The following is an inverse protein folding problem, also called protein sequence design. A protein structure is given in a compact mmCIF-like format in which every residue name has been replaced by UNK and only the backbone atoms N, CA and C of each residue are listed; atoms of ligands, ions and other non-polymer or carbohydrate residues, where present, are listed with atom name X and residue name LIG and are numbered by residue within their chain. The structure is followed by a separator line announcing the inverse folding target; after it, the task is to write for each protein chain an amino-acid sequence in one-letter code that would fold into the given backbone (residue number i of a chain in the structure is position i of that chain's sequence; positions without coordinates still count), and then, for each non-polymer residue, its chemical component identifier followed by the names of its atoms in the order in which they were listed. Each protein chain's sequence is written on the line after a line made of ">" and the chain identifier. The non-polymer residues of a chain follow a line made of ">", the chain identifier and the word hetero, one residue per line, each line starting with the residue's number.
data_IF_394699260472
#
_entry.id   IF_394699260472
#
_cell.length_a   1.000
_cell.length_b   1.000
_cell.length_c   1.000
_cell.angle_alpha   90.00
_cell.angle_beta   90.00
_cell.angle_gamma   90.00
#
_symmetry.space_group_name_H-M   'P 1'
#
loop_
_entity.id
_entity.type
_entity.pdbx_description
1 polymer ?
#
# COMPACT_ATOMS: atom_id res chain seq x y z
N UNK A 1 -23.15 -2.92 11.84
CA UNK A 1 -22.25 -1.65 11.28
C UNK A 1 -22.81 -1.43 10.54
N UNK A 2 -22.48 -0.02 9.54
CA UNK A 2 -22.89 -0.15 7.83
C UNK A 2 -21.89 0.62 7.55
N UNK A 3 -20.55 0.63 8.49
CA UNK A 3 -19.28 1.29 7.31
C UNK A 3 -19.08 0.59 6.27
N UNK A 4 -18.88 1.38 4.94
CA UNK A 4 -18.06 1.33 3.82
C UNK A 4 -16.90 1.72 4.11
N UNK A 5 -16.08 0.74 3.41
CA UNK A 5 -14.48 0.24 3.84
C UNK A 5 -13.98 -0.52 2.16
N UNK A 6 -13.61 -0.09 1.32
CA UNK A 6 -13.02 -1.16 0.04
C UNK A 6 -11.35 -1.13 0.03
N UNK A 7 -11.46 -2.67 -0.21
CA UNK A 7 -10.25 -3.23 0.06
C UNK A 7 -9.02 -2.73 -0.31
N UNK A 8 -8.78 -2.42 -1.68
CA UNK A 8 -8.05 -1.34 -2.25
C UNK A 8 -7.26 -0.63 -1.12
N UNK A 9 -8.54 0.24 -0.72
CA UNK A 9 -8.33 1.45 0.44
C UNK A 9 -7.88 1.08 1.42
N UNK A 10 -7.56 0.09 1.51
CA UNK A 10 -6.98 0.09 3.52
C UNK A 10 -5.42 -0.93 3.59
N UNK A 11 -4.85 -0.56 4.45
CA UNK A 11 -2.94 -0.99 4.76
C UNK A 11 -2.70 -0.90 5.80
N UNK A 12 -2.61 -2.40 6.65
CA UNK A 12 -2.85 -2.44 8.08
C UNK A 12 -1.06 -2.30 8.58
N UNK A 13 -0.89 -2.20 9.45
CA UNK A 13 0.72 -2.81 10.00
C UNK A 13 0.44 -4.10 11.05
N UNK A 14 -0.61 -4.37 11.74
CA UNK A 14 -1.57 -4.79 12.25
C UNK A 14 -0.86 -4.76 13.67
N UNK A 15 -0.48 -3.67 13.84
CA UNK A 15 0.16 -3.05 15.25
C UNK A 15 -0.48 -1.63 16.07
N UNK A 16 -2.09 -1.70 15.16
CA UNK A 16 -3.00 -0.19 15.08
C UNK A 16 -2.52 0.55 13.99
N UNK A 17 -1.66 1.09 13.44
CA UNK A 17 -1.91 1.98 12.39
C UNK A 17 -2.01 1.61 10.84
N UNK A 18 -3.42 2.24 10.33
CA UNK A 18 -3.38 1.96 8.89
C UNK A 18 -3.68 3.32 8.15
N UNK A 19 -3.49 3.25 6.94
CA UNK A 19 -3.73 3.92 6.00
C UNK A 19 -4.72 3.88 5.12
N UNK A 20 -5.53 5.32 4.31
CA UNK A 20 -6.25 5.02 3.35
C UNK A 20 -6.10 6.00 2.53
N UNK A 21 -7.05 6.54 1.68
CA UNK A 21 -7.31 7.77 0.97
C UNK A 21 -8.02 8.32 1.41
N UNK A 22 -8.63 10.00 1.39
CA UNK A 22 -9.79 10.50 2.06
C UNK A 22 -10.93 9.58 1.38
N UNK A 23 -11.21 8.98 0.28
CA UNK A 23 -12.43 7.98 -0.38
C UNK A 23 -13.20 7.57 0.98
N UNK A 24 -12.55 6.80 2.62
CA UNK A 24 -12.94 6.57 2.78
C UNK A 24 -13.63 7.29 4.00
N UNK A 25 -13.48 9.15 4.04
CA UNK A 25 -14.28 9.55 4.18
C UNK A 25 -15.85 9.83 3.27
N UNK A 26 -15.49 10.16 2.07
CA UNK A 26 -16.61 10.55 1.27
C UNK A 26 -17.70 8.94 0.85
N UNK A 27 -16.71 8.01 0.86
CA UNK A 27 -18.42 7.08 0.85
C UNK A 27 -19.14 6.79 2.11
N UNK A 28 -18.49 7.29 3.55
CA UNK A 28 -19.69 7.35 4.40
C UNK A 28 -20.09 8.70 4.36
N UNK A 29 -19.96 9.55 3.50
CA UNK A 29 -20.88 10.98 4.40
C UNK A 29 -22.23 11.31 3.50
N UNK A 30 -22.63 12.39 3.81
CA UNK A 30 -24.08 12.45 3.61
C UNK A 30 -24.62 12.43 2.12
N UNK A 31 -25.26 11.73 1.69
CA UNK A 31 -25.69 11.61 0.15
C UNK A 31 -24.65 10.34 -0.62
N UNK A 32 -24.03 10.00 0.40
CA UNK A 32 -23.30 8.37 -0.55
C UNK A 32 -24.26 7.37 -1.32
N UNK A 33 -22.95 7.11 -2.88
CA UNK A 33 -23.71 5.88 -3.04
C UNK A 33 -24.26 4.76 -2.56
N UNK A 34 -24.06 4.17 -1.51
CA UNK A 34 -23.80 2.99 -0.76
C UNK A 34 -24.83 2.75 -0.16
N UNK A 35 -26.17 4.23 0.30
CA UNK A 35 -27.90 4.08 1.29
C UNK A 35 -26.96 3.83 2.82
N UNK A 36 -25.74 4.35 2.78
CA UNK A 36 -25.30 3.58 4.83
C UNK A 36 -25.63 5.06 5.28
N UNK A 37 -25.93 4.85 6.42
CA UNK A 37 -25.79 6.55 7.50
C UNK A 37 -24.48 6.80 7.30
N UNK A 38 -24.88 8.08 7.25
CA UNK A 38 -23.29 9.32 7.00
C UNK A 38 -22.68 9.08 8.58
N UNK A 39 -21.34 9.04 8.71
CA UNK A 39 -20.39 9.22 10.06
C UNK A 39 -19.91 10.19 9.64
N UNK A 40 -19.12 10.88 10.61
CA UNK A 40 -18.10 11.63 10.79
C UNK A 40 -17.07 11.42 10.58
N UNK A 41 -15.71 11.20 10.67
CA UNK A 41 -14.55 11.23 10.55
C UNK A 41 -14.35 10.09 11.73
N UNK A 42 -15.15 11.10 13.00
CA UNK A 42 -14.30 10.80 14.38
C UNK A 42 -15.09 9.46 14.20
N UNK A 43 -16.35 8.99 14.43
CA UNK A 43 -16.85 7.60 14.32
C UNK A 43 -16.69 6.72 13.19
N UNK A 44 -15.89 6.94 12.12
CA UNK A 44 -14.95 6.28 11.60
C UNK A 44 -13.75 5.78 11.79
N UNK A 45 -13.26 6.63 12.76
CA UNK A 45 -12.13 5.92 13.77
C UNK A 45 -12.23 5.46 14.69
N UNK A 46 -13.29 5.43 15.14
CA UNK A 46 -14.30 5.13 16.84
C UNK A 46 -14.64 3.21 16.14
N UNK A 47 -14.98 3.40 14.68
CA UNK A 47 -15.47 1.85 13.94
C UNK A 47 -14.60 0.93 13.90
N UNK A 48 -13.03 1.67 12.93
CA UNK A 48 -11.87 1.35 12.86
C UNK A 48 -11.43 0.53 14.15
N UNK A 49 -11.20 1.97 15.12
CA UNK A 49 -10.41 1.08 16.49
C UNK A 49 -11.32 0.20 17.12
N UNK A 50 -12.81 -0.25 17.22
CA UNK A 50 -13.47 -1.14 18.21
C UNK A 50 -13.39 -2.16 17.57
N UNK A 51 -13.61 -2.49 15.56
CA UNK A 51 -13.45 -3.70 15.02
C UNK A 51 -12.31 -4.13 14.39
N UNK A 52 -11.31 -3.37 14.24
CA UNK A 52 -10.01 -3.82 13.63
C UNK A 52 -8.83 -3.79 14.19
N UNK A 53 -9.15 -2.86 15.31
CA UNK A 53 -8.05 -2.55 16.22
C UNK A 53 -7.02 -1.50 15.70
N UNK A 54 -7.71 -0.22 15.16
CA UNK A 54 -6.97 0.69 14.84
C UNK A 54 -6.84 1.68 15.41
N UNK A 55 -6.14 2.13 16.29
CA UNK A 55 -5.72 3.74 16.60
C UNK A 55 -5.26 4.67 16.14
N UNK A 56 -4.26 4.83 14.69
CA UNK A 56 -4.15 5.70 14.02
C UNK A 56 -4.57 5.39 12.62
N UNK A 57 -5.48 5.74 12.46
CA UNK A 57 -5.99 5.92 10.75
C UNK A 57 -5.78 7.35 10.03
N UNK A 58 -4.73 6.96 9.51
CA UNK A 58 -3.61 7.64 8.55
C UNK A 58 -4.92 7.80 7.39
N UNK A 59 -4.99 8.94 7.02
CA UNK A 59 -5.85 9.28 5.67
C UNK A 59 -4.81 10.49 4.77
N UNK A 60 -4.97 10.02 3.51
CA UNK A 60 -4.49 11.00 2.36
C UNK A 60 -4.71 11.27 1.49
N UNK A 61 -5.00 12.45 1.21
CA UNK A 61 -5.42 13.35 0.30
C UNK A 61 -5.45 12.58 -1.36
N UNK A 62 -6.98 12.31 -1.81
CA UNK A 62 -7.26 11.76 -2.93
C UNK A 62 -6.18 12.21 -4.08
N UNK A 63 -5.66 11.49 -4.60
CA UNK A 63 -5.12 12.07 -6.51
C UNK A 63 -5.71 12.46 -7.31
N UNK A 64 -5.25 13.48 -7.91
CA UNK A 64 -6.03 14.05 -9.13
C UNK A 64 -6.25 13.32 -10.18
N UNK A 65 -6.08 12.06 -10.55
CA UNK A 65 -6.48 11.32 -11.51
C UNK A 65 -6.69 10.24 -11.12
N UNK A 66 -6.43 9.47 -10.44
CA UNK A 66 -6.94 8.26 -9.45
C UNK A 66 -8.78 8.14 -9.58
N UNK A 67 -8.92 8.00 -10.47
CA UNK A 67 -10.71 7.59 -10.24
C UNK A 67 -11.50 6.80 -8.93
N UNK A 68 -10.45 5.70 -8.48
CA UNK A 68 -11.01 4.76 -8.03
C UNK A 68 -10.37 5.12 -6.61
N UNK A 69 -9.04 6.27 -6.25
CA UNK A 69 -8.90 6.62 -5.07
C UNK A 69 -7.90 5.52 -3.85
N UNK A 70 -7.80 4.34 -4.80
CA UNK A 70 -7.38 3.33 -4.08
C UNK A 70 -5.59 3.29 -3.41
N UNK A 71 -5.46 3.09 -2.19
CA UNK A 71 -3.92 3.66 -1.78
C UNK A 71 -2.79 2.32 -2.36
N UNK A 72 -3.72 1.26 -2.71
CA UNK A 72 -2.96 -0.08 -3.21
C UNK A 72 -2.41 1.03 -4.90
N UNK A 73 -2.87 1.21 -5.55
CA UNK A 73 -2.58 1.93 -6.87
C UNK A 73 -0.65 2.73 -6.56
N UNK A 74 -0.84 3.28 -5.34
CA UNK A 74 0.19 4.19 -5.65
C UNK A 74 1.59 3.64 -4.13
N UNK A 75 0.87 3.05 -3.19
CA UNK A 75 1.77 2.75 -2.33
C UNK A 75 1.82 1.22 -1.75
N UNK A 76 2.00 0.38 -0.83
CA UNK A 76 2.44 -0.55 -0.47
C UNK A 76 3.73 -0.47 0.85
N UNK A 77 2.61 -1.14 2.25
CA UNK A 77 3.68 -1.29 3.01
C UNK A 77 4.20 -3.12 3.53
N UNK A 78 5.59 -2.71 3.00
CA UNK A 78 6.53 -3.87 3.27
C UNK A 78 6.31 -4.49 4.92
N UNK A 79 6.40 -3.95 5.62
CA UNK A 79 6.72 -4.34 6.86
C UNK A 79 6.36 -2.62 7.96
N UNK A 80 6.10 -3.13 9.04
CA UNK A 80 5.59 -2.12 10.16
C UNK A 80 6.21 -0.12 10.51
N UNK A 81 7.18 -0.38 9.32
CA UNK A 81 7.92 1.00 9.37
C UNK A 81 8.54 1.21 8.06
N UNK A 82 8.13 0.47 7.08
CA UNK A 82 8.76 0.62 5.31
C UNK A 82 7.83 0.26 4.48
N UNK A 83 7.92 2.10 3.91
CA UNK A 83 6.76 2.17 2.79
C UNK A 83 7.53 1.70 1.48
N UNK A 84 6.76 1.37 0.22
CA UNK A 84 7.25 1.36 -1.15
C UNK A 84 5.99 1.96 -2.15
N UNK A 85 6.25 2.84 -2.44
CA UNK A 85 6.25 4.86 -3.34
C UNK A 85 6.00 4.42 -4.55
N UNK A 86 5.00 4.77 -5.36
CA UNK A 86 5.51 4.98 -6.75
C UNK A 86 5.61 6.38 -6.93
N UNK A 87 6.84 6.49 -7.95
CA UNK A 87 7.45 7.31 -8.34
C UNK A 87 6.93 7.70 -9.43
N UNK A 88 6.33 8.44 -10.11
CA UNK A 88 6.32 9.63 -11.77
C UNK A 88 7.47 10.48 -11.80
N UNK A 89 7.92 10.81 -12.81
CA UNK A 89 8.67 11.99 -13.27
C UNK A 89 7.98 12.97 -12.77
N UNK A 90 8.98 13.76 -12.49
CA UNK A 90 8.88 15.31 -11.81
C UNK A 90 7.78 15.68 -12.51
N UNK A 91 6.80 16.20 -11.75
CA UNK A 91 5.48 17.47 -12.04
C UNK A 91 4.77 16.25 -12.90
N UNK A 92 4.69 15.46 -13.20
CA UNK A 92 3.94 14.40 -13.95
C UNK A 92 2.42 13.51 -13.35
N UNK A 93 1.78 13.27 -13.78
CA UNK A 93 0.54 12.74 -13.57
C UNK A 93 0.41 12.84 -11.92
N UNK A 94 -0.27 11.92 -11.27
CA UNK A 94 -0.40 12.15 -9.48
C UNK A 94 1.07 12.43 -8.92
N UNK A 95 2.01 12.34 -9.08
CA UNK A 95 2.97 12.21 -8.43
C UNK A 95 3.68 13.34 -7.67
N UNK A 96 3.02 14.50 -8.11
CA UNK A 96 3.23 15.57 -6.72
C UNK A 96 2.50 15.70 -5.87
N UNK A 97 1.17 15.07 -6.08
CA UNK A 97 0.23 15.13 -4.54
C UNK A 97 0.94 13.57 -4.04
N UNK A 98 1.21 12.58 -4.60
CA UNK A 98 1.83 11.57 -3.76
C UNK A 98 3.25 11.73 -3.08
N UNK A 99 4.10 12.58 -3.63
CA UNK A 99 5.07 13.20 -3.02
C UNK A 99 4.73 14.41 -1.56
N UNK A 100 3.51 14.77 -1.78
CA UNK A 100 2.77 15.48 -0.90
C UNK A 100 2.01 14.53 0.41
N UNK A 101 1.47 13.64 0.09
CA UNK A 101 0.97 12.78 1.12
C UNK A 101 1.99 12.39 1.55
N UNK A 102 2.94 11.75 1.10
CA UNK A 102 3.89 10.67 1.69
C UNK A 102 4.91 11.92 2.53
N UNK A 103 5.50 13.29 2.32
CA UNK A 103 5.58 14.15 3.39
C UNK A 103 4.90 14.30 4.53
N UNK A 104 3.36 14.61 4.18
CA UNK A 104 2.76 14.67 5.47
C UNK A 104 2.67 13.49 6.25
N UNK A 105 2.73 12.61 5.60
CA UNK A 105 2.99 10.80 6.77
C UNK A 105 4.25 11.12 7.14
N UNK A 106 5.63 11.43 7.25
CA UNK A 106 6.86 11.74 7.51
C UNK A 106 6.82 12.55 8.53
N UNK A 107 5.97 13.85 8.23
CA UNK A 107 6.51 14.96 9.10
C UNK A 107 5.16 14.48 10.71
N UNK A 108 4.52 14.37 10.57
CA UNK A 108 3.41 13.70 11.43
C UNK A 108 3.19 12.62 11.67
N UNK A 109 3.39 11.55 11.11
CA UNK A 109 3.58 9.93 12.05
C UNK A 109 4.20 9.04 12.36
N UNK A 110 4.52 8.84 13.26
CA UNK A 110 5.57 7.64 13.59
C UNK A 110 4.90 5.78 13.54
N UNK A 111 6.07 4.96 13.09
CA UNK A 111 5.68 3.69 12.87
C UNK A 111 5.04 3.16 14.10
N UNK A 112 4.52 2.17 14.29
CA UNK A 112 4.17 1.43 15.44
C UNK A 112 5.51 1.11 16.26
N UNK A 113 6.77 0.93 15.75
CA UNK A 113 7.88 1.30 16.88
C UNK A 113 8.60 2.58 17.32
N UNK A 114 7.50 3.49 16.48
CA UNK A 114 8.03 5.18 17.72
C UNK A 114 8.88 5.73 16.79
N UNK A 115 9.20 5.26 15.77
CA UNK A 115 10.21 5.62 14.82
C UNK A 115 9.35 6.34 13.21
N UNK A 116 10.37 7.15 12.90
CA UNK A 116 10.08 7.75 11.42
C UNK A 116 9.61 6.91 10.18
N UNK A 117 9.05 6.35 9.53
CA UNK A 117 8.47 5.39 8.07
C UNK A 117 9.68 5.77 7.37
N UNK A 118 9.96 4.26 6.69
CA UNK A 118 11.09 4.53 5.90
C UNK A 118 10.23 4.49 4.62
N UNK A 119 10.95 5.20 3.58
CA UNK A 119 10.32 5.26 2.53
C UNK A 119 11.17 4.67 0.83
N UNK A 120 11.01 4.01 0.71
CA UNK A 120 11.96 3.54 -1.06
C UNK A 120 10.87 3.62 -1.96
N UNK A 121 11.23 4.76 -2.51
CA UNK A 121 10.59 4.96 -4.24
C UNK A 121 11.02 4.31 -4.99
N UNK A 122 9.77 3.59 -5.92
CA UNK A 122 9.67 2.75 -7.17
C UNK A 122 9.21 3.65 -8.45
N UNK A 123 9.72 3.31 -9.37
CA UNK A 123 9.40 4.73 -10.71
C UNK A 123 8.76 3.40 -11.79
N UNK A 124 7.17 4.06 -11.04
CA UNK A 124 6.15 3.80 -12.03
C UNK A 124 6.09 3.50 -14.06
N UNK A 125 5.99 2.63 -14.38
CA UNK A 125 6.40 2.67 -16.10
C UNK A 125 5.25 3.50 -16.30
N UNK A 126 5.65 4.26 -17.58
CA UNK A 126 4.57 4.97 -18.35
C UNK A 126 3.84 3.42 -19.24
N UNK A 127 2.47 3.44 -19.75
CA UNK A 127 1.97 2.91 -20.52
C UNK A 127 2.26 2.37 -21.33
N UNK A 128 2.00 1.36 -22.60
CA UNK A 128 2.44 1.13 -23.31
C UNK A 128 2.78 2.32 -24.81
N UNK A 129 1.83 3.17 -24.77
CA UNK A 129 1.93 4.03 -25.44
C UNK A 129 2.64 5.54 -25.07
N UNK A 130 3.68 5.55 -24.21
CA UNK A 130 4.48 6.26 -23.31
C UNK A 130 3.54 7.04 -22.45
N UNK A 131 2.52 7.09 -21.98
CA UNK A 131 1.73 7.95 -21.26
C UNK A 131 2.10 7.87 -20.07
N UNK A 132 1.85 8.54 -19.16
CA UNK A 132 1.64 8.98 -17.62
C UNK A 132 -0.06 9.07 -17.58
N UNK A 133 -0.29 8.86 -16.11
CA UNK A 133 -1.76 8.94 -15.82
C UNK A 133 -2.30 9.87 -15.88
N UNK A 134 -3.56 10.36 -16.83
CA UNK A 134 -4.18 11.52 -16.60
C UNK A 134 -5.75 11.34 -16.47
N UNK A 135 -6.63 12.22 -17.09
CA UNK A 135 -8.06 12.07 -17.89
C UNK A 135 -8.51 10.85 -17.82
N UNK A 136 -7.48 10.17 -18.97
CA UNK A 136 -7.61 8.91 -19.72
C UNK A 136 -7.16 8.02 -19.45
N UNK A 137 -6.90 7.54 -18.11
CA UNK A 137 -6.24 6.29 -17.32
C UNK A 137 -4.56 6.38 -17.18
N UNK A 138 -4.58 5.39 -17.64
CA UNK A 138 -2.89 5.03 -18.23
C UNK A 138 -1.94 4.33 -16.75
N UNK A 139 -2.68 3.99 -16.24
CA UNK A 139 -2.15 3.58 -14.75
C UNK A 139 -1.19 2.24 -15.03
N UNK A 140 -0.24 2.42 -14.43
CA UNK A 140 0.74 1.32 -14.48
C UNK A 140 1.42 1.20 -13.05
N UNK A 141 1.54 0.48 -12.11
CA UNK A 141 2.10 0.48 -10.31
C UNK A 141 2.92 -1.32 -10.97
N UNK A 142 3.74 -1.15 -9.86
CA UNK A 142 4.21 -1.66 -8.71
C UNK A 142 4.20 -2.32 -7.62
N UNK A 143 3.55 -1.41 -6.96
CA UNK A 143 2.76 -1.08 -5.81
C UNK A 143 1.46 -2.19 -5.16
N UNK A 144 0.53 -2.10 -6.76
CA UNK A 144 -0.28 -3.17 -6.28
C UNK A 144 0.29 -4.42 -6.13
N UNK A 145 1.09 -5.18 -5.79
CA UNK A 145 1.78 -6.31 -5.43
C UNK A 145 0.65 -7.33 -4.29
N UNK A 146 1.26 -8.19 -4.13
CA UNK A 146 0.37 -9.24 -3.24
C UNK A 146 1.60 -9.60 -2.52
N UNK A 147 1.45 -10.24 -1.28
CA UNK A 147 2.00 -11.07 -0.51
C UNK A 147 1.59 -12.47 0.02
N UNK A 148 1.84 -13.42 -0.63
CA UNK A 148 1.46 -14.82 -0.76
C UNK A 148 2.49 -15.64 -0.21
N UNK A 149 2.49 -16.06 1.32
CA UNK A 149 3.67 -16.83 2.31
C UNK A 149 5.12 -15.85 2.05
N UNK A 150 5.90 -16.77 1.86
CA UNK A 150 7.38 -16.55 1.43
C UNK A 150 7.34 -15.91 -0.30
N UNK A 151 5.76 -15.49 -1.11
CA UNK A 151 6.49 -15.00 -2.26
C UNK A 151 5.50 -13.68 -2.45
N UNK A 152 6.08 -12.93 -3.24
CA UNK A 152 5.72 -11.90 -3.67
C UNK A 152 5.40 -11.58 -5.14
N UNK A 153 4.04 -11.28 -5.67
CA UNK A 153 3.11 -11.39 -6.81
C UNK A 153 3.38 -10.02 -7.14
N UNK A 154 4.60 -9.19 -8.28
CA UNK A 154 4.40 -7.64 -8.60
C UNK A 154 3.52 -7.91 -10.05
N UNK A 155 2.83 -6.88 -10.13
CA UNK A 155 2.44 -6.65 -11.47
C UNK A 155 3.48 -6.18 -12.46
N UNK A 156 3.33 -6.99 -14.09
CA UNK A 156 4.47 -6.53 -14.74
C UNK A 156 4.59 -6.12 -16.07
N UNK A 157 4.60 -5.58 -16.64
CA UNK A 157 4.55 -4.81 -18.37
C UNK A 157 5.10 -5.04 -19.46
N UNK A 158 6.21 -5.25 -19.09
CA UNK A 158 7.25 -5.59 -20.52
C UNK A 158 9.17 -5.46 -19.30
N UNK A 159 9.54 -6.14 -20.05
CA UNK A 159 11.00 -6.61 -19.49
C UNK A 159 12.34 -5.16 -19.28
N UNK A 160 11.57 -4.12 -20.22
CA UNK A 160 12.64 -3.57 -20.01
C UNK A 160 12.71 -2.45 -19.06
N UNK A 161 11.54 -2.18 -18.57
CA UNK A 161 10.82 -1.28 -16.83
C UNK A 161 10.74 -2.34 -15.90
N UNK A 162 10.23 -3.27 -16.30
CA UNK A 162 10.13 -4.22 -15.02
C UNK A 162 11.27 -4.97 -14.51
N UNK A 163 12.57 -5.10 -14.81
CA UNK A 163 13.84 -5.69 -14.47
C UNK A 163 14.31 -4.95 -13.40
N UNK A 164 14.54 -3.54 -13.35
CA UNK A 164 14.65 -2.53 -12.25
C UNK A 164 13.75 -2.90 -10.75
N UNK A 165 12.36 -2.79 -11.29
CA UNK A 165 11.43 -2.59 -10.32
C UNK A 165 11.82 -3.69 -9.59
N UNK A 166 11.79 -5.30 -10.64
CA UNK A 166 11.67 -6.80 -9.53
C UNK A 166 13.00 -6.81 -9.14
N UNK A 167 14.22 -6.34 -9.23
CA UNK A 167 15.57 -6.00 -8.98
C UNK A 167 15.22 -5.57 -7.39
N UNK A 168 14.51 -4.20 -7.40
CA UNK A 168 14.28 -3.35 -6.46
C UNK A 168 13.52 -4.06 -5.19
N UNK A 169 12.69 -4.97 -5.64
CA UNK A 169 12.53 -5.93 -4.76
C UNK A 169 12.56 -6.54 -3.99
N UNK A 170 13.33 -7.38 -5.20
CA UNK A 170 14.03 -8.83 -4.51
C UNK A 170 15.09 -8.13 -2.80
N UNK A 171 16.05 -6.78 -3.43
CA UNK A 171 16.49 -6.43 -2.70
C UNK A 171 16.03 -5.18 -1.11
N UNK A 172 14.60 -4.99 -1.74
CA UNK A 172 13.64 -4.84 -0.33
C UNK A 172 13.47 -5.94 0.37
N UNK A 173 12.98 -7.07 0.20
CA UNK A 173 12.91 -8.49 0.52
C UNK A 173 13.29 -9.27 0.55
N UNK A 174 14.44 -9.72 1.13
CA UNK A 174 15.23 -10.08 1.03
C UNK A 174 15.13 -12.03 1.52
N UNK A 175 14.65 -13.16 0.99
CA UNK A 175 14.42 -14.14 1.54
C UNK A 175 12.87 -14.87 0.72
N UNK A 176 12.62 -13.18 -0.10
CA UNK A 176 11.20 -13.93 -0.54
C UNK A 176 11.55 -14.10 -2.21
N UNK A 177 10.19 -15.45 -2.84
CA UNK A 177 10.38 -15.05 -4.02
C UNK A 177 9.69 -14.13 -5.29
N UNK A 178 10.68 -12.89 -5.42
CA UNK A 178 9.58 -11.92 -6.13
C UNK A 178 9.47 -12.69 -7.29
N UNK A 179 7.64 -12.49 -7.63
CA UNK A 179 7.31 -13.12 -8.94
C UNK A 179 6.46 -12.18 -9.93
N UNK A 180 7.20 -12.10 -11.23
CA UNK A 180 6.39 -10.89 -12.07
C UNK A 180 5.23 -11.76 -12.70
N UNK A 181 4.21 -10.97 -12.65
CA UNK A 181 2.89 -11.30 -13.28
C UNK A 181 2.30 -10.20 -14.52
N UNK A 182 2.55 -10.51 -15.60
CA UNK A 182 1.75 -9.80 -16.78
C UNK A 182 0.58 -9.18 -16.38
N UNK A 183 0.07 -8.17 -16.37
CA UNK A 183 -0.72 -7.40 -16.46
C UNK A 183 -1.44 -6.29 -17.70
N UNK A 184 -1.03 -5.99 -18.37
CA UNK A 184 -1.12 -5.60 -19.44
C UNK A 184 -0.47 -6.51 -21.32
N UNK A 185 -0.97 -7.65 -21.11
CA UNK A 185 -1.21 -8.03 -22.29
C UNK A 185 -2.09 -8.55 -23.18
N UNK A 186 -1.81 -8.22 -24.21
CA UNK A 186 -2.86 -8.35 -25.61
C UNK A 186 -3.79 -9.30 -24.94
N UNK A 187 -5.21 -9.08 -25.07
CA UNK A 187 -6.37 -9.95 -24.62
C UNK A 187 -6.58 -10.34 -23.61
N UNK A 188 -5.79 -10.23 -21.95
CA UNK A 188 -5.98 -10.32 -20.75
C UNK A 188 -5.22 -8.77 -19.97
N UNK A 189 -5.63 -7.48 -20.47
CA UNK A 189 -5.53 -7.23 -19.71
C UNK A 189 -6.12 -5.94 -18.72
N UNK A 190 -5.28 -6.58 -17.53
CA UNK A 190 -5.90 -6.83 -16.07
C UNK A 190 -6.20 -5.30 -15.74
N UNK A 191 -4.69 -4.36 -15.36
CA UNK A 191 -4.71 -2.65 -15.48
C UNK A 191 -5.45 -1.90 -15.86
N UNK A 192 -6.25 -2.29 -17.15
CA UNK A 192 -7.13 -1.58 -18.10
C UNK A 192 -8.49 -1.23 -17.08
N UNK A 193 -9.06 -2.14 -15.90
CA UNK A 193 -9.81 -1.83 -15.33
C UNK A 193 -8.96 -0.77 -13.89
N UNK A 194 -7.93 -0.39 -14.11
CA UNK A 194 -7.85 0.34 -12.95
C UNK A 194 -7.30 -0.21 -11.62
N UNK A 195 -7.00 -1.17 -11.51
CA UNK A 195 -6.24 -2.31 -11.04
C UNK A 195 -5.59 -3.37 -11.34
N UNK A 196 -4.67 -4.66 -10.41
CA UNK A 196 -3.68 -5.03 -11.07
C UNK A 196 -4.13 -6.31 -9.92
N UNK A 197 -3.06 -6.78 -9.23
CA UNK A 197 -2.70 -8.29 -8.76
C UNK A 197 -3.89 -8.46 -7.22
N UNK A 198 -3.40 -7.06 -6.60
CA UNK A 198 -3.69 -6.94 -5.45
C UNK A 198 -5.31 -6.62 -5.19
N UNK A 199 -6.08 -6.02 -6.18
CA UNK A 199 -6.99 -5.84 -6.43
C UNK A 199 -7.94 -6.62 -6.78
N UNK A 200 -7.74 -7.74 -7.22
CA UNK A 200 -8.60 -9.10 -7.53
C UNK A 200 -8.18 -10.64 -6.47
N UNK A 201 -7.32 -9.61 -5.38
CA UNK A 201 -6.85 -11.08 -4.27
C UNK A 201 -7.87 -10.63 -3.08
N UNK A 202 -7.88 -11.92 -2.06
CA UNK A 202 -8.39 -11.68 -1.03
C UNK A 202 -8.18 -12.35 -0.03
N UNK A 203 -7.47 -11.89 1.17
CA UNK A 203 -6.83 -12.48 2.15
C UNK A 203 -8.23 -13.43 3.25
N UNK A 204 -7.66 -14.49 3.54
CA UNK A 204 -8.85 -15.15 4.78
C UNK A 204 -7.59 -15.33 5.87
N UNK A 205 -8.47 -15.20 6.95
CA UNK A 205 -7.68 -15.05 8.51
C UNK A 205 -7.99 -16.46 8.45
N UNK A 206 -6.35 -16.83 9.33
CA UNK A 206 -6.02 -17.76 9.88
C UNK A 206 -6.84 -18.39 10.82
N UNK A 207 -7.20 -19.62 11.24
CA UNK A 207 -7.46 -19.99 12.84
C UNK A 207 -7.51 -19.27 14.16
N UNK A 208 -5.31 -19.99 14.03
CA UNK A 208 -4.63 -19.72 14.73
C UNK A 208 -3.37 -19.15 14.89
N UNK A 209 -3.41 -17.86 14.66
CA UNK A 209 -2.11 -16.87 14.03
C UNK A 209 -1.31 -16.99 14.76
N UNK A 210 0.30 -16.97 14.29
CA UNK A 210 1.27 -16.99 15.32
C UNK A 210 2.11 -15.33 14.14
N UNK A 211 1.94 -14.82 15.68
CA UNK A 211 2.69 -13.31 14.92
C UNK A 211 4.10 -13.32 15.05
N UNK A 212 4.92 -12.99 14.77
CA UNK A 212 6.30 -12.36 15.03
C UNK A 212 6.48 -11.04 14.72
N UNK A 213 6.86 -10.43 15.79
CA UNK A 213 7.01 -8.43 15.13
C UNK A 213 8.20 -8.30 15.72
N UNK A 214 9.27 -7.35 15.11
CA UNK A 214 10.25 -7.17 15.79
C UNK A 214 10.89 -5.79 14.85
N UNK A 215 11.34 -4.90 14.90
CA UNK A 215 11.84 -3.60 14.26
C UNK A 215 12.82 -4.20 13.30
N UNK A 216 13.20 -3.64 12.43
CA UNK A 216 14.41 -4.29 11.35
C UNK A 216 15.67 -3.83 12.00
N UNK A 217 16.07 -5.24 11.85
CA UNK A 217 17.63 -5.31 12.70
C UNK A 217 18.23 -4.09 11.96
N UNK A 218 19.09 -3.38 12.80
CA UNK A 218 20.18 -2.39 12.27
C UNK A 218 21.71 -3.19 11.63
N UNK A 219 22.00 -2.52 10.50
CA UNK A 219 23.20 -2.94 10.25
C UNK A 219 24.16 -2.50 11.48
N UNK A 220 25.28 -3.65 11.65
CA UNK A 220 26.15 -3.49 13.10
C UNK A 220 27.54 -3.95 12.70
N UNK A 221 28.75 -3.68 13.05
CA UNK A 221 29.78 -3.83 12.42
C UNK A 221 29.94 -5.40 12.83
N UNK A 222 30.89 -6.33 11.95
CA UNK A 222 31.19 -7.44 12.10
C UNK A 222 31.63 -7.84 13.65
N UNK A 223 31.31 -8.75 14.53
CA UNK A 223 31.49 -9.33 15.50
C UNK A 223 30.85 -8.19 16.60
N UNK A 224 29.77 -7.67 16.30
CA UNK A 224 28.92 -6.94 17.58
C UNK A 224 28.14 -7.42 17.92
N UNK A 225 27.63 -7.92 19.13
CA UNK A 225 26.67 -8.70 20.08
C UNK A 225 25.55 -7.87 19.62
N UNK A 226 24.23 -8.06 18.97
CA UNK A 226 22.78 -7.32 18.85
C UNK A 226 22.11 -7.93 19.50
N UNK A 227 20.84 -7.39 19.97
CA UNK A 227 20.43 -7.36 21.11
C UNK A 227 18.73 -7.33 20.12
N UNK A 228 17.96 -8.17 19.80
CA UNK A 228 16.96 -8.30 19.00
C UNK A 228 15.46 -8.78 20.15
N UNK A 229 14.68 -7.50 20.42
CA UNK A 229 13.32 -7.79 20.83
C UNK A 229 12.46 -7.99 19.85
N UNK A 230 11.47 -8.82 20.44
CA UNK A 230 10.62 -9.05 19.63
C UNK A 230 9.14 -9.48 20.62
N UNK A 231 7.92 -8.98 19.66
CA UNK A 231 6.65 -9.31 20.52
C UNK A 231 6.02 -10.60 19.70
N UNK A 232 5.72 -11.35 20.52
CA UNK A 232 4.92 -12.41 19.98
C UNK A 232 3.32 -12.56 20.29
N UNK A 233 2.87 -12.53 19.37
CA UNK A 233 1.34 -12.98 19.73
C UNK A 233 0.86 -14.01 18.97
N UNK A 234 -0.07 -14.60 20.01
CA UNK A 234 -0.84 -16.15 19.54
C UNK A 234 -2.04 -15.93 20.05
N UNK A 235 -3.14 -16.39 20.04
CA UNK A 235 -4.25 -16.66 20.23
C UNK A 235 -4.14 -17.83 20.86
#
# INVERSE_FOLDING_TARGET
>A
NDLVNTGGNYMIDGLGNAFASELILEENEPGNPYNVSAKTEAQIDQIMEDYMGIQNYIKMQALPYDVINHIDMHMKLIDEQTLVVSRYPQGVADGPQIEANIQEVLDNEVSAFGTPYKVNWIDAPPSTSGNYPDSGGYYRTYTNAVFVNKTILVPTYRPSVDNPALAQWRDLMPGYNVVGIDVDNQGENLISSLGAIHCITHSIGVEDPLWIVHQAIPTAPENTSITIEASIKHN
#
